data_IF_132362451765
#
_entry.id   IF_132362451765
#
_cell.length_a   1.000
_cell.length_b   1.000
_cell.length_c   1.000
_cell.angle_alpha   90.00
_cell.angle_beta   90.00
_cell.angle_gamma   90.00
#
_symmetry.space_group_name_H-M   'P 1'
#
loop_
_entity.id
_entity.type
_entity.pdbx_description
1 polymer ?
#
# COMPACT_ATOMS: atom_id res chain seq x y z
N UNK A 1 15.87 -23.58 9.75
CA UNK A 1 14.83 -23.38 11.37
C UNK A 1 13.88 -22.55 10.43
N UNK A 2 12.85 -22.75 10.45
CA UNK A 2 11.36 -21.24 10.52
C UNK A 2 11.29 -20.35 11.61
N UNK A 3 11.20 -19.34 11.35
CA UNK A 3 10.95 -18.69 13.04
C UNK A 3 9.78 -19.42 13.45
N UNK A 4 9.54 -19.29 14.79
CA UNK A 4 8.42 -19.82 15.09
C UNK A 4 7.57 -18.35 15.66
N UNK A 5 6.04 -18.02 15.47
CA UNK A 5 5.38 -16.89 15.18
C UNK A 5 4.57 -16.85 16.93
N UNK A 6 4.37 -15.98 17.29
CA UNK A 6 3.30 -15.66 18.60
C UNK A 6 2.69 -14.70 18.86
N UNK A 7 1.66 -14.71 19.94
CA UNK A 7 1.43 -12.81 19.70
C UNK A 7 1.86 -12.34 21.34
N UNK A 8 2.14 -11.01 21.58
CA UNK A 8 2.95 -10.54 22.79
C UNK A 8 1.26 -10.18 23.38
N UNK A 9 1.01 -10.30 24.55
CA UNK A 9 0.00 -10.25 25.06
C UNK A 9 0.50 -9.95 26.92
N UNK A 10 0.51 -8.78 27.37
CA UNK A 10 0.58 -8.36 29.27
C UNK A 10 2.10 -9.38 29.44
N UNK A 11 3.18 -8.67 28.16
CA UNK A 11 4.59 -9.17 28.13
C UNK A 11 5.20 -10.16 28.32
N UNK A 12 4.46 -11.03 27.77
CA UNK A 12 4.25 -12.19 27.50
C UNK A 12 4.16 -12.54 26.30
N UNK A 13 5.17 -13.57 25.15
CA UNK A 13 4.85 -13.89 24.03
C UNK A 13 4.32 -15.47 23.82
N UNK A 14 2.98 -15.27 23.48
CA UNK A 14 1.98 -16.66 23.50
C UNK A 14 2.54 -17.02 22.32
N UNK A 15 3.39 -18.54 21.94
CA UNK A 15 3.45 -19.36 20.69
C UNK A 15 2.00 -19.51 19.94
N UNK A 16 1.80 -19.63 18.90
CA UNK A 16 0.96 -20.05 17.84
C UNK A 16 0.43 -21.62 17.83
N UNK A 17 2.02 -22.05 18.28
CA UNK A 17 2.66 -23.45 17.53
C UNK A 17 3.31 -23.93 19.04
N UNK A 18 2.87 -24.91 19.78
CA UNK A 18 4.10 -25.51 20.78
C UNK A 18 5.47 -25.81 20.16
N UNK A 19 6.61 -25.75 20.61
CA UNK A 19 8.10 -25.66 20.18
C UNK A 19 8.70 -26.63 21.16
N UNK A 20 9.22 -27.75 20.76
CA UNK A 20 10.03 -28.36 21.62
C UNK A 20 11.43 -27.26 22.40
N UNK A 21 11.70 -27.05 23.38
CA UNK A 21 12.63 -25.91 24.24
C UNK A 21 12.93 -26.54 25.73
N UNK A 22 13.85 -26.25 26.25
CA UNK A 22 14.16 -26.22 27.64
C UNK A 22 13.38 -24.90 28.28
N UNK A 23 13.25 -25.38 29.68
CA UNK A 23 13.16 -24.73 30.72
C UNK A 23 14.81 -23.73 30.91
N UNK A 24 14.76 -22.02 30.67
CA UNK A 24 15.43 -21.04 30.88
C UNK A 24 16.69 -21.17 29.35
N UNK A 25 15.96 -21.79 28.45
CA UNK A 25 17.06 -21.28 27.26
C UNK A 25 16.63 -20.19 26.81
N UNK A 26 17.75 -19.40 26.36
CA UNK A 26 17.74 -18.55 25.72
C UNK A 26 17.48 -18.06 24.50
N UNK A 27 16.33 -17.03 24.26
CA UNK A 27 15.73 -17.27 22.50
C UNK A 27 15.83 -15.32 22.60
N UNK A 28 15.53 -15.13 20.85
CA UNK A 28 15.64 -13.91 20.30
C UNK A 28 14.18 -13.57 19.72
N UNK A 29 13.07 -12.30 20.46
CA UNK A 29 12.02 -11.82 19.76
C UNK A 29 12.41 -10.73 19.10
N UNK A 30 11.93 -10.96 17.72
CA UNK A 30 11.51 -9.85 16.86
C UNK A 30 10.07 -9.58 16.63
N UNK A 31 10.18 -8.54 17.04
CA UNK A 31 8.43 -7.40 16.47
C UNK A 31 8.77 -7.37 15.21
N UNK A 32 7.49 -7.85 14.39
CA UNK A 32 7.08 -7.87 13.14
C UNK A 32 6.00 -6.53 13.43
N UNK A 33 6.55 -5.58 12.60
CA UNK A 33 5.75 -4.45 12.25
C UNK A 33 4.13 -4.89 11.28
N UNK A 34 3.43 -4.33 11.77
CA UNK A 34 2.06 -4.80 10.55
C UNK A 34 2.43 -4.09 9.33
N UNK A 35 2.50 -4.79 8.24
CA UNK A 35 2.45 -3.95 7.21
C UNK A 35 0.70 -3.35 7.32
N UNK A 36 1.25 -1.99 8.16
CA UNK A 36 0.09 -1.27 7.81
C UNK A 36 -0.13 -1.00 6.01
N UNK A 37 -1.21 -2.03 5.69
CA UNK A 37 -1.44 -1.15 4.07
C UNK A 37 -1.35 0.02 4.10
N UNK A 38 -0.23 0.44 3.45
CA UNK A 38 -0.10 1.67 3.47
C UNK A 38 -1.32 2.64 3.01
N UNK A 39 -2.25 2.80 3.67
CA UNK A 39 -3.07 4.17 3.46
C UNK A 39 -2.62 4.86 2.42
N UNK A 40 -2.27 4.74 0.99
CA UNK A 40 -1.84 5.97 0.07
C UNK A 40 -2.07 7.35 0.41
N UNK A 41 -0.45 7.47 0.92
CA UNK A 41 -0.41 8.79 1.64
C UNK A 41 -0.95 9.79 0.67
N UNK A 42 -1.82 10.68 1.16
CA UNK A 42 -2.54 11.63 0.12
C UNK A 42 -1.29 12.25 -0.85
N UNK A 43 -0.21 12.40 -0.41
CA UNK A 43 0.76 12.76 -1.11
C UNK A 43 0.43 12.00 -2.47
N UNK A 44 0.85 10.31 -2.63
CA UNK A 44 0.97 10.37 -3.80
C UNK A 44 -0.09 10.45 -4.94
N UNK A 45 -1.18 10.43 -4.47
CA UNK A 45 -2.27 11.44 -5.52
C UNK A 45 -1.57 12.19 -5.99
N UNK A 46 -1.08 13.24 -4.80
CA UNK A 46 -0.62 14.35 -5.29
C UNK A 46 0.47 14.14 -6.58
N UNK A 47 1.53 13.40 -5.76
CA UNK A 47 2.66 12.91 -7.15
C UNK A 47 2.17 12.17 -8.60
N UNK A 48 1.16 11.77 -8.38
CA UNK A 48 0.27 11.76 -9.45
C UNK A 48 -0.11 12.68 -10.45
N UNK A 49 -0.97 13.24 -9.76
CA UNK A 49 -1.59 14.21 -10.55
C UNK A 49 -0.35 15.30 -11.37
N UNK A 50 0.98 15.34 -10.61
CA UNK A 50 1.77 16.34 -11.41
C UNK A 50 2.41 15.61 -11.97
N UNK A 51 2.40 14.46 -12.00
CA UNK A 51 3.32 13.55 -12.95
C UNK A 51 2.61 13.48 -14.48
N UNK A 52 0.49 13.63 -13.99
CA UNK A 52 -0.06 13.58 -15.62
C UNK A 52 0.17 14.75 -16.40
N UNK A 53 0.16 16.43 -15.25
CA UNK A 53 0.33 17.35 -15.61
C UNK A 53 1.72 17.34 -16.34
N UNK A 54 2.77 17.22 -15.83
CA UNK A 54 4.13 17.06 -16.74
C UNK A 54 3.88 16.37 -17.68
N UNK A 55 3.50 15.37 -17.86
CA UNK A 55 3.18 14.91 -19.28
C UNK A 55 2.17 14.59 -20.38
N UNK A 56 1.48 15.81 -19.99
CA UNK A 56 0.58 16.65 -20.73
C UNK A 56 1.01 17.31 -21.85
N UNK A 57 0.82 16.43 -23.07
CA UNK A 57 1.34 17.03 -23.96
C UNK A 57 0.33 18.24 -25.00
N UNK A 58 0.67 19.19 -24.86
CA UNK A 58 0.17 20.73 -25.21
C UNK A 58 0.30 20.12 -26.64
N UNK A 59 -0.97 19.50 -27.15
CA UNK A 59 -1.02 19.27 -28.84
C UNK A 59 -1.43 20.22 -29.66
N UNK A 60 -1.91 21.25 -29.06
CA UNK A 60 -2.66 22.32 -29.86
C UNK A 60 -3.96 22.31 -30.04
N UNK A 61 -4.11 20.99 -29.70
CA UNK A 61 -6.10 20.57 -30.74
C UNK A 61 -6.52 20.98 -29.61
N UNK A 62 -7.77 21.50 -29.16
CA UNK A 62 -8.95 21.76 -28.24
C UNK A 62 -9.67 20.37 -27.98
N UNK A 63 -10.57 20.59 -27.19
CA UNK A 63 -11.21 19.45 -26.71
C UNK A 63 -11.96 18.99 -27.57
N UNK A 64 -11.66 17.95 -28.32
CA UNK A 64 -12.13 16.79 -29.28
C UNK A 64 -13.70 16.26 -29.03
N UNK A 65 -13.94 16.29 -27.76
CA UNK A 65 -15.44 16.15 -27.47
C UNK A 65 -16.79 17.24 -27.61
N UNK A 66 -15.98 18.09 -27.78
CA UNK A 66 -16.92 19.33 -27.81
C UNK A 66 -16.90 19.60 -29.87
N UNK A 67 -16.34 18.69 -30.52
CA UNK A 67 -16.59 18.41 -32.08
C UNK A 67 -17.13 17.32 -32.52
N UNK A 68 -17.12 16.55 -31.66
CA UNK A 68 -17.86 15.13 -31.83
C UNK A 68 -19.45 15.22 -31.26
N UNK A 69 -19.76 15.99 -30.27
CA UNK A 69 -21.44 16.22 -30.01
C UNK A 69 -21.81 16.76 -31.81
N UNK A 70 -21.50 17.85 -32.25
CA UNK A 70 -22.49 17.75 -33.33
C UNK A 70 -22.91 16.82 -34.57
N UNK A 71 -21.75 15.44 -34.16
CA UNK A 71 -22.17 14.60 -35.35
C UNK A 71 -23.63 13.53 -34.02
N UNK A 72 -23.46 13.48 -32.91
CA UNK A 72 -24.79 13.49 -32.05
C UNK A 72 -26.17 14.30 -31.80
N UNK A 73 -25.94 15.49 -31.99
CA UNK A 73 -27.11 16.50 -31.84
C UNK A 73 -27.45 17.66 -32.77
N UNK A 74 -26.65 17.35 -34.35
CA UNK A 74 -27.18 17.35 -35.42
C UNK A 74 -27.89 19.58 -35.27
N UNK A 75 -27.14 19.98 -34.91
CA UNK A 75 -27.54 22.02 -35.52
C UNK A 75 -27.47 21.95 -36.60
#
# INVERSE_FOLDING_TARGET
MLPVEGTFQDGVVQLNQPIAGRDGQKVIIVFLQAENESAIADSAWSNFALLLKECQVHTGIGDLAHQHDHYLHGT
#
